data_IF_073131916241
#
_entry.id   IF_073131916241
#
_cell.length_a   1.000
_cell.length_b   1.000
_cell.length_c   1.000
_cell.angle_alpha   90.00
_cell.angle_beta   90.00
_cell.angle_gamma   90.00
#
_symmetry.space_group_name_H-M   'P 1'
#
loop_
_entity.id
_entity.type
_entity.pdbx_description
1 polymer ?
#
# COMPACT_ATOMS: atom_id res chain seq x y z
N UNK A 1 24.00 -15.97 -5.92
CA UNK A 1 23.36 -17.29 -5.19
C UNK A 1 23.50 -17.08 -3.42
N UNK A 2 22.04 -16.44 -2.93
CA UNK A 2 22.01 -16.67 -2.01
C UNK A 2 21.97 -18.21 -1.18
N UNK A 3 22.91 -18.16 0.21
CA UNK A 3 23.44 -19.29 0.70
C UNK A 3 21.68 -19.44 1.92
N UNK A 4 21.35 -20.76 1.94
CA UNK A 4 20.00 -21.09 2.88
C UNK A 4 19.85 -20.10 3.82
N UNK A 5 20.61 -19.85 4.85
CA UNK A 5 20.36 -19.09 5.53
C UNK A 5 20.07 -17.59 5.45
N UNK A 6 20.24 -17.07 4.10
CA UNK A 6 19.97 -15.63 3.63
C UNK A 6 18.65 -15.66 3.05
N UNK A 7 18.81 -16.87 2.41
CA UNK A 7 17.25 -16.38 1.93
C UNK A 7 16.14 -16.60 3.06
N UNK A 8 16.07 -16.95 3.93
CA UNK A 8 15.43 -16.73 5.13
C UNK A 8 15.21 -15.38 5.64
N UNK A 9 16.07 -14.74 5.54
CA UNK A 9 15.74 -13.26 6.01
C UNK A 9 14.97 -12.36 5.59
N UNK A 10 14.38 -12.69 4.61
CA UNK A 10 13.43 -11.47 3.76
C UNK A 10 12.31 -10.90 4.94
N UNK A 11 12.11 -9.75 4.98
CA UNK A 11 10.96 -9.34 5.29
C UNK A 11 9.75 -8.80 4.55
N UNK A 12 8.77 -8.66 4.84
CA UNK A 12 7.81 -8.54 3.73
C UNK A 12 7.48 -6.74 4.40
N UNK A 13 7.05 -6.12 3.91
CA UNK A 13 6.35 -4.53 4.07
C UNK A 13 5.78 -4.14 2.84
N UNK A 14 4.31 -4.22 3.27
CA UNK A 14 3.21 -3.39 2.45
C UNK A 14 2.06 -2.65 3.07
N UNK A 15 2.66 -1.39 2.42
CA UNK A 15 2.16 -0.30 2.96
C UNK A 15 0.90 0.22 1.99
N UNK A 16 1.03 0.07 0.29
CA UNK A 16 0.57 0.43 -0.40
C UNK A 16 -0.87 -0.52 -0.84
N UNK A 17 -1.50 -0.95 -1.51
CA UNK A 17 -2.87 -1.80 -0.99
C UNK A 17 -2.94 -3.59 -0.94
N UNK A 18 -3.79 -3.78 -0.13
CA UNK A 18 -3.93 -4.92 0.15
C UNK A 18 -4.04 -6.22 -0.66
N UNK A 19 -4.08 -6.16 -2.04
CA UNK A 19 -4.36 -6.65 -3.18
C UNK A 19 -2.84 -7.16 -3.79
N UNK A 20 -1.99 -6.57 -3.37
CA UNK A 20 -0.51 -6.85 -3.48
C UNK A 20 0.22 -7.90 -3.09
N UNK A 21 -0.52 -8.59 -1.98
CA UNK A 21 -0.08 -9.37 -0.90
C UNK A 21 -1.57 -10.60 -0.74
N UNK A 22 -1.23 -11.67 -0.94
CA UNK A 22 -2.12 -13.08 -0.74
C UNK A 22 -2.26 -13.16 0.85
N UNK A 23 -2.72 -12.67 1.66
CA UNK A 23 -2.77 -13.24 3.31
C UNK A 23 -2.30 -14.37 3.52
N UNK A 24 -3.35 -15.48 2.97
CA UNK A 24 -2.98 -17.36 3.41
C UNK A 24 -1.61 -17.60 3.49
N UNK A 25 -1.52 -16.74 1.97
CA UNK A 25 0.58 -17.44 1.75
C UNK A 25 1.21 -16.54 2.30
N UNK A 26 1.45 -15.26 3.06
CA UNK A 26 1.81 -14.90 3.89
C UNK A 26 2.12 -15.22 4.88
N UNK A 27 0.76 -15.28 5.64
CA UNK A 27 1.11 -16.41 6.92
C UNK A 27 0.92 -17.92 7.10
N UNK A 28 1.45 -18.51 5.87
CA UNK A 28 1.90 -19.91 5.63
C UNK A 28 3.29 -19.40 5.53
N UNK A 29 3.87 -18.80 4.72
CA UNK A 29 5.54 -18.01 4.63
C UNK A 29 5.79 -17.41 5.96
N UNK A 30 5.19 -16.92 7.11
CA UNK A 30 5.56 -16.70 8.27
C UNK A 30 5.53 -17.66 9.38
N UNK A 31 4.68 -18.73 8.96
CA UNK A 31 4.72 -19.63 9.77
C UNK A 31 6.06 -20.72 9.72
N UNK A 32 6.11 -20.93 8.36
CA UNK A 32 7.10 -21.66 8.01
C UNK A 32 8.41 -21.04 8.16
N UNK A 33 8.60 -20.09 8.60
CA UNK A 33 9.92 -19.33 8.49
C UNK A 33 10.70 -18.59 6.71
N UNK A 34 9.52 -18.99 6.07
CA UNK A 34 10.55 -18.51 5.18
C UNK A 34 10.99 -17.12 4.79
N UNK A 35 9.69 -16.68 5.15
CA UNK A 35 10.25 -14.88 5.44
C UNK A 35 10.08 -14.65 6.56
N UNK A 36 10.85 -13.91 7.50
CA UNK A 36 11.32 -13.50 9.03
C UNK A 36 10.19 -12.42 9.52
N UNK A 37 9.73 -11.67 8.86
CA UNK A 37 8.99 -10.95 9.08
C UNK A 37 7.72 -10.21 8.17
N UNK A 38 6.42 -9.74 8.76
CA UNK A 38 6.26 -8.56 8.06
C UNK A 38 5.49 -7.51 8.20
N UNK A 39 5.22 -6.40 7.77
CA UNK A 39 4.69 -5.00 8.30
C UNK A 39 4.10 -5.14 7.40
N UNK A 40 2.63 -4.52 7.45
CA UNK A 40 1.31 -4.23 6.51
C UNK A 40 0.36 -3.10 7.53
N UNK A 41 0.22 -2.32 6.30
CA UNK A 41 -0.57 -1.04 6.38
C UNK A 41 -1.92 -1.28 5.94
N UNK A 42 -1.88 -1.88 4.97
CA UNK A 42 -2.83 -2.27 4.43
C UNK A 42 -3.58 -4.19 3.54
N UNK A 43 -4.17 -4.20 4.13
CA UNK A 43 -5.03 -5.96 3.77
C UNK A 43 -6.06 -6.31 2.65
N UNK A 44 -6.32 -6.89 2.54
CA UNK A 44 -7.12 -7.88 1.27
C UNK A 44 -8.58 -7.40 1.45
N UNK A 45 -8.92 -6.87 2.82
CA UNK A 45 -9.84 -6.60 2.93
C UNK A 45 -9.95 -5.70 4.34
N UNK A 46 -10.77 -4.37 4.25
CA UNK A 46 -10.49 -3.55 5.36
C UNK A 46 -11.64 -3.09 6.29
N UNK A 47 -11.87 -3.34 7.26
CA UNK A 47 -11.04 -3.92 8.04
C UNK A 47 -10.93 -4.92 8.50
N UNK A 48 -9.43 -5.64 8.59
CA UNK A 48 -9.01 -6.96 8.31
C UNK A 48 -9.77 -8.06 9.49
N UNK A 49 -10.54 -8.92 8.90
CA UNK A 49 -11.02 -9.57 9.96
C UNK A 49 -9.83 -11.25 9.78
N UNK A 50 -8.71 -11.30 9.29
CA UNK A 50 -7.73 -12.32 9.76
C UNK A 50 -7.26 -12.65 10.90
N UNK A 51 -7.97 -12.87 11.90
CA UNK A 51 -7.01 -13.39 13.31
C UNK A 51 -5.76 -14.04 13.07
N UNK A 52 -5.52 -14.68 12.39
CA UNK A 52 -4.53 -15.38 11.98
C UNK A 52 -3.08 -14.49 11.56
N UNK A 53 -3.34 -13.09 11.15
CA UNK A 53 -2.48 -12.18 11.29
C UNK A 53 -1.94 -11.66 12.68
N UNK A 54 -3.12 -11.45 13.40
CA UNK A 54 -2.33 -11.11 14.50
C UNK A 54 -2.57 -11.96 15.53
N UNK A 55 -2.19 -13.16 15.35
CA UNK A 55 -1.80 -14.24 16.08
C UNK A 55 -0.02 -14.69 15.93
N UNK A 56 0.41 -14.18 15.04
CA UNK A 56 1.46 -14.23 14.52
C UNK A 56 2.71 -13.25 14.88
N UNK A 57 3.66 -13.87 16.06
CA UNK A 57 4.09 -12.59 16.57
C UNK A 57 5.66 -12.05 15.96
N UNK A 58 5.79 -12.27 14.37
CA UNK A 58 6.46 -11.52 13.45
C UNK A 58 5.80 -10.91 12.47
N UNK A 59 4.70 -10.47 13.01
CA UNK A 59 4.15 -9.38 12.23
C UNK A 59 3.76 -7.81 13.05
N UNK A 60 3.91 -7.13 12.22
CA UNK A 60 3.58 -5.63 12.28
C UNK A 60 2.22 -4.81 11.78
N UNK A 61 1.34 -4.45 12.55
CA UNK A 61 0.20 -4.41 11.73
C UNK A 61 -0.32 -3.30 12.19
N UNK A 62 -0.65 -2.20 10.94
CA UNK A 62 -1.30 -0.82 11.28
C UNK A 62 -2.49 -0.50 10.66
N UNK A 63 -3.37 0.40 11.06
CA UNK A 63 -4.66 0.16 10.51
C UNK A 63 -4.69 1.38 9.11
N UNK A 64 -4.26 0.72 8.23
CA UNK A 64 -4.05 1.60 6.80
C UNK A 64 -4.02 3.52 7.57
N UNK A 65 -3.11 3.77 7.66
CA UNK A 65 -2.28 5.27 8.00
C UNK A 65 -1.02 5.33 8.09
N UNK A 66 -0.51 4.62 7.53
CA UNK A 66 0.85 5.02 6.85
C UNK A 66 1.20 6.06 5.92
N UNK A 67 -0.26 6.81 5.41
CA UNK A 67 -0.09 8.11 4.59
C UNK A 67 -0.96 9.30 5.67
N UNK A 68 -1.00 9.00 6.75
CA UNK A 68 -1.33 10.06 7.54
C UNK A 68 -0.80 10.62 8.56
N UNK A 69 -0.43 11.87 7.64
CA UNK A 69 0.84 13.04 8.21
C UNK A 69 0.30 14.20 7.95
N UNK A 70 0.15 15.13 8.65
CA UNK A 70 -0.39 16.64 8.63
C UNK A 70 0.38 17.05 6.93
N UNK A 71 1.81 17.14 6.83
CA UNK A 71 2.74 17.44 5.62
C UNK A 71 2.03 17.07 4.29
N UNK A 72 1.57 15.13 4.88
CA UNK A 72 1.18 14.34 3.63
C UNK A 72 -0.58 14.88 3.32
N UNK A 73 -1.13 14.75 4.08
CA UNK A 73 -2.79 15.62 4.27
C UNK A 73 -2.54 17.17 2.96
N UNK A 74 -2.03 17.81 3.88
CA UNK A 74 -1.57 19.28 2.86
C UNK A 74 -1.30 19.22 1.83
N UNK A 75 -0.25 18.17 1.74
CA UNK A 75 0.25 18.44 -0.11
C UNK A 75 -0.20 17.85 -0.76
N UNK A 76 -1.49 16.22 -0.65
CA UNK A 76 -2.55 15.80 -1.07
C UNK A 76 -3.40 17.04 -1.63
N UNK A 77 -4.08 17.84 -0.25
CA UNK A 77 -4.97 19.14 -1.01
C UNK A 77 -4.65 20.09 -1.80
N UNK A 78 -3.28 20.18 -1.80
CA UNK A 78 -2.67 21.36 -2.46
C UNK A 78 -2.74 20.53 -3.95
N UNK A 79 -2.26 19.61 -4.41
CA UNK A 79 -2.12 18.84 -5.62
C UNK A 79 -3.53 18.65 -6.05
N UNK A 80 -4.32 17.82 -5.26
CA UNK A 80 -5.72 17.80 -5.74
C UNK A 80 -6.52 19.27 -6.40
N UNK A 81 -6.32 20.24 -5.80
CA UNK A 81 -6.74 21.80 -5.92
C UNK A 81 -5.72 22.35 -7.36
N UNK A 82 -4.84 22.11 -7.45
CA UNK A 82 -3.54 22.34 -8.65
C UNK A 82 -4.38 21.67 -9.95
N UNK A 83 -4.62 20.30 -9.70
CA UNK A 83 -5.26 19.48 -10.87
C UNK A 83 -6.58 19.56 -11.18
N UNK A 84 -7.63 20.21 -10.44
CA UNK A 84 -8.47 20.40 -10.54
C UNK A 84 -8.78 21.97 -11.44
N UNK A 85 -8.06 22.95 -10.72
CA UNK A 85 -7.81 24.22 -11.64
C UNK A 85 -7.15 24.00 -12.88
N UNK A 86 -6.45 23.08 -12.86
CA UNK A 86 -5.87 23.12 -14.37
C UNK A 86 -6.57 22.27 -15.16
N UNK A 87 -7.47 21.42 -14.67
CA UNK A 87 -8.25 20.67 -15.51
C UNK A 87 -9.61 21.72 -16.08
N UNK A 88 -10.15 22.92 -15.50
CA UNK A 88 -10.99 23.59 -15.65
C UNK A 88 -10.95 24.62 -16.44
N UNK A 89 -9.39 24.48 -16.54
CA UNK A 89 -8.63 25.55 -17.48
C UNK A 89 -8.76 25.32 -18.91
N UNK A 90 -9.08 23.67 -19.13
CA UNK A 90 -8.46 22.93 -20.25
C UNK A 90 -6.64 22.85 -20.48
N UNK A 91 -6.50 23.08 -18.91
CA UNK A 91 -5.00 22.49 -18.96
C UNK A 91 -4.61 21.14 -18.98
N UNK A 92 -3.13 20.75 -19.04
CA UNK A 92 -2.66 19.36 -18.86
C UNK A 92 -2.44 19.50 -16.98
N UNK A 93 -2.53 18.63 -16.29
CA UNK A 93 -1.90 18.51 -14.96
C UNK A 93 -1.44 17.52 -15.11
N UNK A 94 -0.10 17.50 -14.04
CA UNK A 94 1.02 17.15 -13.50
C UNK A 94 0.93 15.48 -13.28
N UNK A 95 -0.40 15.37 -12.88
CA UNK A 95 -0.48 13.76 -12.37
C UNK A 95 -1.55 12.60 -13.26
N UNK A 96 -1.10 12.76 -14.43
CA UNK A 96 -2.26 12.00 -15.43
C UNK A 96 -1.14 10.81 -15.95
N UNK A 97 -1.47 9.61 -15.25
CA UNK A 97 -0.83 8.11 -15.82
C UNK A 97 -1.47 7.46 -16.58
N UNK A 98 -2.50 7.73 -17.48
CA UNK A 98 -3.12 6.70 -18.51
C UNK A 98 -3.86 7.89 -19.33
N UNK A 99 -2.99 7.74 -20.63
CA UNK A 99 -3.82 8.21 -21.95
C UNK A 99 -4.12 9.84 -21.57
N UNK A 100 -5.22 10.37 -22.97
CA UNK A 100 -5.59 11.73 -22.99
C UNK A 100 -6.57 11.36 -22.44
N UNK A 101 -7.24 12.56 -21.54
CA UNK A 101 -8.26 12.52 -20.55
C UNK A 101 -9.52 12.81 -21.75
N UNK A 102 -10.92 11.30 -21.90
CA UNK A 102 -11.78 12.40 -22.41
C UNK A 102 -12.53 13.37 -21.87
N UNK A 103 -12.32 14.45 -22.35
CA UNK A 103 -12.95 15.91 -21.75
C UNK A 103 -14.24 15.50 -22.44
N UNK A 104 -14.82 14.57 -21.40
CA UNK A 104 -16.81 14.16 -21.66
C UNK A 104 -17.42 15.38 -20.68
N UNK A 105 -17.25 16.00 -19.90
CA UNK A 105 -17.94 16.74 -18.94
C UNK A 105 -18.54 18.17 -19.74
N UNK A 106 -19.66 17.82 -20.39
CA UNK A 106 -20.42 19.08 -20.73
C UNK A 106 -21.50 19.26 -19.83
#
# INVERSE_FOLDING_TARGET
RLVGSEMCIRDRINTSRGALVQEEDLCEALKSGTIRGAALDVFEMEPTGNRALFELENTVLSPHCAGLSAGAIEEMGRINTENILAVSKGETCGGIILGPFRTGWK
#
